data_IF_208863555947
#
_entry.id   IF_208863555947
#
_cell.length_a   1.000
_cell.length_b   1.000
_cell.length_c   1.000
_cell.angle_alpha   90.00
_cell.angle_beta   90.00
_cell.angle_gamma   90.00
#
_symmetry.space_group_name_H-M   'P 1'
#
loop_
_entity.id
_entity.type
_entity.pdbx_description
1 polymer ?
#
# COMPACT_ATOMS: atom_id res chain seq x y z
N UNK A 1 3.57 7.38 -1.75
CA UNK A 1 3.94 6.85 -2.65
C UNK A 1 4.66 5.63 -1.44
N UNK A 2 5.67 6.36 -0.95
CA UNK A 2 6.17 4.85 0.33
C UNK A 2 5.30 4.21 1.21
N UNK A 3 4.31 4.79 1.82
CA UNK A 3 2.96 4.16 2.45
C UNK A 3 2.26 3.23 1.18
N UNK A 4 2.59 2.80 0.42
CA UNK A 4 1.86 1.93 -0.52
C UNK A 4 2.88 0.65 -0.28
N UNK A 5 3.88 0.52 -0.43
CA UNK A 5 4.88 -0.13 -0.46
C UNK A 5 4.77 -1.00 0.73
N UNK A 6 4.84 -0.07 1.83
CA UNK A 6 4.42 -0.91 3.38
C UNK A 6 3.25 -1.47 3.17
N UNK A 7 2.07 -1.54 3.01
CA UNK A 7 0.85 -1.82 2.80
C UNK A 7 0.73 -3.25 2.20
N UNK A 8 1.47 -2.96 1.16
CA UNK A 8 1.66 -4.37 -0.32
C UNK A 8 2.52 -5.25 0.50
N UNK A 9 3.65 -5.04 1.38
CA UNK A 9 4.49 -6.09 2.17
C UNK A 9 3.59 -6.60 3.24
N UNK A 10 2.77 -5.78 4.20
CA UNK A 10 2.48 -6.55 5.55
C UNK A 10 0.91 -7.14 4.52
N UNK A 11 -0.02 -6.62 2.96
CA UNK A 11 -0.82 -7.97 2.99
C UNK A 11 0.06 -9.16 2.63
N UNK A 12 1.11 -8.97 2.04
CA UNK A 12 1.67 -9.71 1.82
C UNK A 12 2.03 -11.00 2.93
N UNK A 13 2.76 -10.13 3.85
CA UNK A 13 2.88 -11.28 5.22
C UNK A 13 2.01 -11.92 5.97
N UNK A 14 0.59 -11.14 5.42
CA UNK A 14 -0.68 -11.45 6.02
C UNK A 14 -0.82 -12.75 5.51
N UNK A 15 -0.77 -12.83 4.11
CA UNK A 15 -1.13 -13.49 3.23
C UNK A 15 -0.46 -15.20 3.10
N UNK A 16 0.76 -14.38 3.22
CA UNK A 16 1.69 -15.96 3.47
C UNK A 16 1.62 -16.52 4.46
N UNK A 17 1.12 -15.74 5.81
CA UNK A 17 0.88 -16.57 6.74
C UNK A 17 -0.04 -17.61 7.04
N UNK A 18 -0.53 -18.07 6.39
CA UNK A 18 -1.87 -18.58 5.61
C UNK A 18 -2.14 -19.68 6.62
N UNK A 19 -1.13 -20.61 7.63
CA UNK A 19 -2.01 -20.96 9.26
C UNK A 19 -3.23 -20.34 9.26
N UNK A 20 -2.84 -19.12 9.53
CA UNK A 20 -4.27 -18.66 10.08
C UNK A 20 -5.56 -18.62 9.46
N UNK A 21 -5.59 -19.83 8.60
CA UNK A 21 -6.90 -20.22 7.56
C UNK A 21 -7.58 -21.12 9.22
N UNK A 22 -6.49 -21.86 9.43
CA UNK A 22 -6.68 -22.92 10.70
C UNK A 22 -7.17 -22.55 11.92
N UNK A 23 -7.03 -21.12 11.81
CA UNK A 23 -7.85 -20.60 13.37
C UNK A 23 -9.57 -20.31 13.05
N UNK A 24 -9.79 -20.68 11.84
CA UNK A 24 -11.23 -20.09 11.46
C UNK A 24 -12.53 -21.16 11.45
N UNK A 25 -13.67 -20.81 12.02
CA UNK A 25 -14.38 -22.26 11.95
C UNK A 25 -14.74 -22.86 10.67
N UNK A 26 -14.99 -24.68 11.16
CA UNK A 26 -15.42 -25.31 9.44
C UNK A 26 -16.35 -24.56 8.18
N UNK A 27 -17.41 -24.00 9.02
CA UNK A 27 -18.03 -23.55 7.70
C UNK A 27 -17.87 -22.00 7.22
N UNK A 28 -16.98 -20.99 8.10
CA UNK A 28 -16.00 -20.56 7.31
C UNK A 28 -15.15 -20.33 6.33
N UNK A 29 -14.41 -21.46 6.94
CA UNK A 29 -13.62 -22.20 5.90
C UNK A 29 -14.26 -22.53 4.16
N UNK A 30 -14.90 -23.14 4.53
CA UNK A 30 -15.76 -23.38 3.46
C UNK A 30 -16.57 -22.56 2.96
N UNK A 31 -16.86 -21.38 3.51
CA UNK A 31 -17.47 -20.23 2.43
C UNK A 31 -15.98 -19.80 2.01
N UNK A 32 -15.17 -19.44 2.55
CA UNK A 32 -14.04 -18.54 1.58
C UNK A 32 -13.36 -20.03 0.73
N UNK A 33 -13.50 -21.05 0.52
CA UNK A 33 -12.86 -21.99 -0.12
C UNK A 33 -13.92 -22.14 -1.50
N UNK A 34 -15.34 -21.75 -1.33
CA UNK A 34 -16.25 -21.36 -1.90
C UNK A 34 -16.51 -20.02 -3.41
N UNK A 35 -16.16 -19.10 -2.43
CA UNK A 35 -16.67 -17.69 -3.05
C UNK A 35 -14.95 -17.15 -2.75
N UNK A 36 -14.63 -16.97 -4.26
CA UNK A 36 -13.20 -16.22 -4.05
C UNK A 36 -13.62 -14.87 -3.90
N UNK A 37 -14.90 -14.22 -4.43
CA UNK A 37 -15.46 -12.83 -3.95
C UNK A 37 -15.65 -12.45 -2.87
N UNK A 38 -15.67 -13.48 -1.47
CA UNK A 38 -15.64 -13.56 -0.43
C UNK A 38 -14.40 -13.46 -0.15
N UNK A 39 -13.30 -13.89 -0.32
CA UNK A 39 -12.12 -13.93 0.17
C UNK A 39 -11.57 -12.19 -0.50
N UNK A 40 -11.71 -11.66 -1.76
CA UNK A 40 -11.84 -10.14 -2.27
C UNK A 40 -12.11 -9.57 -1.24
N UNK A 41 -13.14 -9.37 -0.83
CA UNK A 41 -13.93 -8.82 0.25
C UNK A 41 -13.23 -8.61 1.47
N UNK A 42 -12.93 -9.72 2.03
CA UNK A 42 -12.50 -9.88 3.16
C UNK A 42 -10.62 -8.54 3.27
N UNK A 43 -10.43 -9.60 1.76
CA UNK A 43 -9.01 -8.75 1.93
C UNK A 43 -8.99 -7.17 1.40
N UNK A 44 -10.32 -6.72 0.78
CA UNK A 44 -10.15 -5.14 0.59
C UNK A 44 -10.59 -4.92 1.76
N UNK A 45 -11.34 -5.54 3.13
CA UNK A 45 -11.72 -4.78 4.15
C UNK A 45 -10.53 -4.66 5.23
N UNK A 46 -9.60 -6.10 5.09
CA UNK A 46 -8.61 -5.70 5.16
C UNK A 46 -7.58 -4.34 5.28
N UNK A 47 -7.65 -4.34 4.07
CA UNK A 47 -6.71 -3.22 3.40
C UNK A 47 -7.19 -1.72 3.89
N UNK A 48 -8.77 -1.76 3.57
CA UNK A 48 -9.53 -0.37 4.48
C UNK A 48 -9.29 -0.11 5.87
N UNK A 49 -9.06 -1.61 6.52
CA UNK A 49 -9.14 -1.18 7.76
C UNK A 49 -7.70 -0.73 8.50
N UNK A 50 -6.72 -1.44 7.94
CA UNK A 50 -5.46 -1.06 7.79
C UNK A 50 -4.84 0.25 7.72
N UNK A 51 -5.70 0.71 6.39
CA UNK A 51 -5.34 2.10 5.96
C UNK A 51 -5.94 3.22 6.65
N UNK A 52 -7.41 3.18 6.92
CA UNK A 52 -8.36 4.26 7.23
C UNK A 52 -8.19 3.98 8.56
N UNK A 53 -8.49 2.87 9.53
CA UNK A 53 -8.65 2.94 11.04
C UNK A 53 -7.42 3.19 12.14
N UNK A 54 -6.61 1.95 11.57
CA UNK A 54 -5.33 1.81 11.87
C UNK A 54 -4.13 3.07 11.43
N UNK A 55 -4.61 3.65 10.49
CA UNK A 55 -3.27 4.83 10.23
C UNK A 55 -1.90 4.11 9.92
N UNK A 56 -1.96 2.35 9.73
CA UNK A 56 -0.51 2.04 9.91
C UNK A 56 0.23 2.43 8.58
N UNK A 57 -0.27 2.92 7.50
CA UNK A 57 0.54 3.42 6.48
C UNK A 57 1.59 4.65 6.80
N UNK A 58 1.05 5.58 7.96
CA UNK A 58 1.90 6.40 8.22
C UNK A 58 2.94 6.29 8.98
N UNK A 59 3.96 6.68 8.72
CA UNK A 59 5.82 6.49 9.55
C UNK A 59 5.46 7.18 10.95
N UNK A 60 4.38 8.20 10.81
CA UNK A 60 3.96 8.93 12.25
C UNK A 60 4.07 7.75 13.72
N UNK A 61 3.27 6.49 13.04
CA UNK A 61 2.82 5.58 13.95
C UNK A 61 4.06 4.91 15.01
N UNK A 62 5.35 4.93 14.07
CA UNK A 62 6.18 4.47 14.80
C UNK A 62 7.42 5.27 15.37
N UNK A 63 7.92 5.52 16.74
CA UNK A 63 8.93 6.40 17.40
C UNK A 63 8.77 7.70 17.02
N UNK A 64 6.97 8.86 17.08
CA UNK A 64 7.48 9.92 17.32
C UNK A 64 6.36 10.39 18.86
N UNK A 65 7.49 10.18 19.69
CA UNK A 65 7.15 10.79 21.00
C UNK A 65 7.26 12.09 20.86
N UNK A 66 7.28 13.06 19.74
CA UNK A 66 6.37 14.14 20.01
C UNK A 66 4.94 14.56 20.18
N UNK A 67 4.72 15.07 21.29
CA UNK A 67 3.12 15.12 21.42
C UNK A 67 3.30 16.76 20.53
N UNK A 68 3.21 16.50 19.34
CA UNK A 68 2.99 17.41 18.01
C UNK A 68 1.64 16.85 17.65
N UNK A 69 0.50 16.57 18.47
CA UNK A 69 -0.88 16.71 18.32
C UNK A 69 -0.84 18.14 18.41
N UNK A 70 0.15 19.03 18.39
CA UNK A 70 -0.31 20.68 18.77
C UNK A 70 0.02 21.43 16.84
N UNK A 71 -1.14 20.49 16.07
CA UNK A 71 -1.25 21.64 15.39
C UNK A 71 -3.16 21.67 14.94
N UNK A 72 -3.74 22.39 15.80
CA UNK A 72 -4.96 22.36 15.59
C UNK A 72 -5.74 21.30 16.90
N UNK A 73 -5.62 21.36 17.74
CA UNK A 73 -6.65 20.51 18.94
C UNK A 73 -8.07 21.29 18.53
N UNK A 74 -8.91 21.14 17.03
CA UNK A 74 -9.90 21.05 17.39
C UNK A 74 -10.82 20.34 16.23
N UNK A 75 -10.10 18.60 16.04
CA UNK A 75 -10.34 17.72 15.06
C UNK A 75 -9.67 16.40 16.26
N UNK A 76 -9.15 16.95 17.21
CA UNK A 76 -9.34 15.51 18.13
C UNK A 76 -10.69 15.67 18.20
N UNK A 77 -11.35 13.95 18.16
CA UNK A 77 -12.82 13.57 18.36
C UNK A 77 -13.18 14.35 19.75
N UNK A 78 -13.58 15.12 20.25
CA UNK A 78 -14.75 15.34 21.48
C UNK A 78 -16.15 14.78 20.59
N UNK A 79 -16.19 13.85 20.95
CA UNK A 79 -17.50 12.82 20.69
C UNK A 79 -18.54 13.13 21.86
N UNK A 80 -18.89 14.70 22.28
CA UNK A 80 -19.61 15.68 22.78
C UNK A 80 -20.54 16.27 22.34
N UNK A 81 -20.35 16.26 20.84
CA UNK A 81 -21.88 16.51 19.63
C UNK A 81 -21.97 15.37 18.68
N UNK A 82 -22.89 14.86 18.83
CA UNK A 82 -23.17 14.28 17.54
C UNK A 82 -24.10 15.05 16.27
N UNK A 83 -24.29 15.88 16.78
CA UNK A 83 -24.71 16.58 15.86
C UNK A 83 -23.92 17.21 14.08
N UNK A 84 -22.65 17.13 14.97
CA UNK A 84 -22.11 17.73 13.41
C UNK A 84 -21.79 15.81 12.74
N UNK A 85 -21.62 15.08 12.59
CA UNK A 85 -21.11 14.35 12.33
C UNK A 85 -21.08 14.04 10.75
N UNK A 86 -21.51 14.86 9.94
CA UNK A 86 -21.76 14.92 8.66
C UNK A 86 -21.26 16.14 7.51
N UNK A 87 -20.35 16.95 8.47
CA UNK A 87 -19.75 17.91 7.46
C UNK A 87 -18.77 17.54 6.14
N UNK A 88 -19.21 18.42 5.42
CA UNK A 88 -18.44 18.18 3.79
C UNK A 88 -17.32 17.25 3.76
N UNK A 89 -16.69 17.93 4.88
CA UNK A 89 -14.93 17.66 4.92
C UNK A 89 -14.38 16.66 5.65
N UNK A 90 -15.22 16.19 6.56
CA UNK A 90 -15.33 14.22 6.65
C UNK A 90 -15.67 13.25 5.88
N UNK A 91 -16.81 13.67 5.34
CA UNK A 91 -17.47 13.28 3.70
C UNK A 91 -16.26 12.83 2.62
N UNK A 92 -15.62 14.51 2.50
CA UNK A 92 -14.31 13.91 1.76
C UNK A 92 -13.35 13.17 2.07
N UNK A 93 -12.84 13.29 3.64
CA UNK A 93 -11.81 12.62 4.06
C UNK A 93 -12.25 11.02 3.59
N UNK A 94 -13.69 10.25 4.14
CA UNK A 94 -14.00 9.35 4.26
C UNK A 94 -13.61 8.35 2.52
N UNK A 95 -14.03 9.39 2.06
CA UNK A 95 -13.89 9.41 0.37
C UNK A 95 -12.79 8.89 -0.08
N UNK A 96 -12.28 10.10 0.28
CA UNK A 96 -10.44 9.99 -0.53
C UNK A 96 -9.45 8.52 0.55
N UNK A 97 -10.12 8.13 1.54
CA UNK A 97 -10.04 6.96 2.19
C UNK A 97 -10.18 5.67 1.53
N UNK A 98 -11.25 5.84 0.67
CA UNK A 98 -12.10 4.77 0.52
C UNK A 98 -11.44 4.51 -1.02
N UNK A 99 -11.19 5.62 -1.61
CA UNK A 99 -10.55 5.61 -2.75
C UNK A 99 -8.92 5.05 -2.91
N UNK A 100 -8.07 5.47 -2.14
CA UNK A 100 -7.20 4.98 -1.59
C UNK A 100 -7.05 3.55 -1.07
N UNK A 101 -7.70 2.92 -0.73
CA UNK A 101 -8.14 1.83 -0.15
C UNK A 101 -8.38 0.94 -1.42
N UNK A 102 -8.98 1.49 -2.35
CA UNK A 102 -9.49 0.59 -3.45
C UNK A 102 -8.25 0.66 -4.31
N UNK A 103 -7.70 1.54 -4.78
CA UNK A 103 -5.98 1.53 -5.75
C UNK A 103 -5.12 0.71 -4.84
N UNK A 104 -4.92 0.71 -3.40
CA UNK A 104 -3.93 0.23 -3.29
C UNK A 104 -4.21 -1.58 -3.60
N UNK A 105 -5.71 -2.23 -3.08
CA UNK A 105 -6.26 -3.17 -3.60
C UNK A 105 -6.33 -3.74 -4.48
N UNK A 106 -6.47 -2.71 -5.67
CA UNK A 106 -6.06 -3.23 -6.99
C UNK A 106 -4.58 -2.95 -7.42
N UNK A 107 -3.95 -2.45 -6.82
CA UNK A 107 -2.66 -2.65 -6.95
C UNK A 107 -2.18 -3.74 -6.81
N UNK A 108 -2.40 -4.20 -5.37
CA UNK A 108 -2.02 -5.92 -4.89
C UNK A 108 -2.89 -7.09 -5.54
N UNK A 109 -4.02 -6.67 -6.18
CA UNK A 109 -4.29 -7.76 -7.17
C UNK A 109 -3.58 -7.30 -8.32
N UNK A 110 -2.59 -6.99 -8.91
CA UNK A 110 -2.04 -6.83 -10.03
C UNK A 110 -0.91 -7.61 -9.74
N UNK A 111 -0.21 -7.37 -8.58
CA UNK A 111 1.01 -8.27 -7.95
C UNK A 111 1.07 -9.95 -7.44
N UNK A 112 -0.89 -10.09 -7.38
CA UNK A 112 -0.86 -11.24 -7.53
C UNK A 112 -1.08 -11.77 -8.73
N UNK A 113 -0.79 -11.40 -10.16
CA UNK A 113 -1.04 -11.50 -11.35
C UNK A 113 0.09 -11.56 -12.13
N UNK A 114 1.26 -12.18 -11.60
CA UNK A 114 2.55 -11.91 -12.15
C UNK A 114 3.34 -13.27 -12.07
N UNK A 115 4.63 -13.96 -12.56
CA UNK A 115 5.12 -15.01 -12.56
C UNK A 115 5.86 -14.84 -11.08
N UNK A 116 5.57 -16.15 -10.20
CA UNK A 116 6.09 -16.16 -9.09
C UNK A 116 7.49 -15.85 -9.06
N UNK A 117 8.48 -16.05 -9.96
CA UNK A 117 9.72 -15.22 -9.52
C UNK A 117 9.75 -13.64 -9.69
N UNK A 118 8.98 -12.82 -9.88
CA UNK A 118 8.58 -11.41 -9.80
C UNK A 118 8.02 -11.27 -8.93
N UNK A 119 6.83 -12.04 -8.26
CA UNK A 119 6.46 -12.08 -6.67
C UNK A 119 7.70 -11.48 -5.50
N UNK A 120 8.94 -12.58 -5.98
CA UNK A 120 9.48 -12.57 -4.61
C UNK A 120 10.36 -10.96 -5.50
N UNK A 121 10.92 -10.93 -6.31
CA UNK A 121 11.89 -9.25 -6.75
C UNK A 121 10.91 -8.58 -5.84
N UNK A 122 9.55 -8.68 -6.37
CA UNK A 122 8.67 -7.30 -5.82
C UNK A 122 8.84 -7.04 -4.08
N UNK A 123 9.08 -8.49 -3.48
CA UNK A 123 9.10 -8.55 -2.26
C UNK A 123 10.15 -7.89 -1.53
N UNK A 124 11.42 -8.50 -2.10
CA UNK A 124 12.64 -7.91 -1.52
C UNK A 124 13.04 -6.00 -2.07
N UNK A 125 11.96 -5.93 -2.95
CA UNK A 125 12.09 -4.80 -3.79
C UNK A 125 11.26 -3.95 -2.31
N UNK A 126 9.93 -4.37 -1.72
CA UNK A 126 9.42 -3.66 -0.96
C UNK A 126 10.10 -3.78 0.18
N UNK A 127 11.07 -4.62 0.73
CA UNK A 127 12.09 -4.76 1.76
C UNK A 127 12.91 -3.50 1.70
N UNK A 128 13.51 -3.22 0.69
CA UNK A 128 14.67 -2.54 0.24
C UNK A 128 14.10 -1.21 0.31
N UNK A 129 12.67 -0.54 -0.03
CA UNK A 129 11.98 0.21 -0.21
C UNK A 129 11.82 0.55 1.27
N UNK A 130 11.24 -0.09 2.36
CA UNK A 130 10.94 0.18 3.49
C UNK A 130 12.20 0.69 3.98
N UNK A 131 13.32 -0.15 3.91
CA UNK A 131 14.56 0.24 4.70
C UNK A 131 15.24 1.65 4.48
N UNK A 132 14.72 2.25 2.91
CA UNK A 132 15.39 3.40 2.54
C UNK A 132 14.56 4.46 2.92
N UNK A 133 12.77 4.31 3.10
CA UNK A 133 12.48 4.90 3.83
C UNK A 133 12.67 5.54 5.11
N UNK A 134 12.95 4.41 6.04
CA UNK A 134 13.34 4.27 7.40
C UNK A 134 14.63 5.46 7.59
N UNK A 135 15.51 5.34 6.24
CA UNK A 135 16.49 5.92 6.52
C UNK A 135 16.52 6.80 6.08
N UNK A 136 15.87 7.68 5.17
CA UNK A 136 15.52 8.83 4.97
C UNK A 136 14.76 9.37 5.68
N UNK A 137 14.07 9.06 6.79
CA UNK A 137 13.06 9.67 7.73
C UNK A 137 14.25 9.66 9.30
N UNK A 138 15.24 8.58 9.41
CA UNK A 138 15.98 8.79 10.00
C UNK A 138 17.53 9.93 10.22
N UNK A 139 17.82 10.24 8.77
CA UNK A 139 18.32 11.50 8.19
C UNK A 139 17.96 12.86 8.99
N UNK A 140 16.88 13.02 8.21
CA UNK A 140 15.68 14.40 9.01
C UNK A 140 14.71 13.84 8.62
N UNK A 141 13.67 13.52 9.82
CA UNK A 141 12.27 14.16 10.26
C UNK A 141 11.60 14.92 9.40
N UNK A 142 12.04 15.77 9.78
CA UNK A 142 10.95 17.21 9.45
C UNK A 142 10.99 17.37 8.04
N UNK A 143 12.06 17.62 7.22
CA UNK A 143 12.13 17.48 5.99
C UNK A 143 11.61 16.41 5.09
N UNK A 144 11.41 14.83 5.52
CA UNK A 144 10.88 14.01 4.90
C UNK A 144 9.45 14.39 5.13
N UNK A 145 8.64 14.45 6.37
CA UNK A 145 7.58 14.59 6.76
C UNK A 145 7.14 15.58 5.99
N UNK A 146 7.92 16.61 6.04
CA UNK A 146 7.39 17.94 5.17
C UNK A 146 7.39 17.57 3.45
N UNK A 147 7.98 16.91 3.04
CA UNK A 147 7.67 16.01 1.30
C UNK A 147 6.67 15.03 1.88
N UNK A 148 6.56 14.69 1.92
CA UNK A 148 5.32 13.47 1.92
C UNK A 148 4.12 14.21 2.26
N UNK A 149 3.98 15.05 3.64
CA UNK A 149 2.67 16.10 3.53
C UNK A 149 2.05 16.55 2.44
N UNK A 150 3.22 17.23 1.55
CA UNK A 150 3.09 18.47 0.57
C UNK A 150 2.95 17.33 -0.95
N UNK A 151 2.98 16.31 -0.29
CA UNK A 151 2.91 15.48 -2.21
C UNK A 151 3.70 15.43 -2.75
N UNK A 152 4.97 15.59 -2.43
CA UNK A 152 6.26 16.08 -3.45
C UNK A 152 6.97 14.72 -3.99
N UNK A 153 6.32 14.15 -4.92
CA UNK A 153 7.03 12.96 -5.24
C UNK A 153 8.53 13.16 -6.21
N UNK A 154 9.13 14.50 -6.81
CA UNK A 154 9.90 14.67 -7.11
C UNK A 154 10.72 16.25 -6.75
N UNK A 155 11.37 16.07 -6.86
CA UNK A 155 12.42 17.94 -6.45
C UNK A 155 13.13 18.53 -7.37
N UNK A 156 12.55 18.85 -7.96
CA UNK A 156 13.61 19.85 -9.03
C UNK A 156 14.25 21.48 -8.38
N UNK A 157 13.52 21.92 -8.01
CA UNK A 157 14.09 23.04 -7.25
C UNK A 157 14.51 23.18 -5.46
N UNK A 158 15.42 22.82 -5.70
CA UNK A 158 16.24 22.85 -4.25
C UNK A 158 16.02 24.21 -3.54
N UNK A 159 16.18 25.43 -3.96
CA UNK A 159 16.36 26.73 -3.31
C UNK A 159 14.86 26.73 -2.40
N UNK A 160 14.12 26.51 -2.60
CA UNK A 160 12.78 26.78 -1.23
C UNK A 160 12.85 25.90 -0.80
N UNK A 161 13.69 25.07 -0.71
CA UNK A 161 13.92 23.65 0.61
C UNK A 161 15.23 24.43 1.54
N UNK A 162 16.25 24.72 0.76
CA UNK A 162 17.36 25.10 0.89
C UNK A 162 17.38 26.76 2.10
N UNK A 163 16.29 27.48 1.70
CA UNK A 163 15.90 28.29 2.67
C UNK A 163 15.26 27.98 3.97
N UNK A 164 14.24 27.23 3.57
CA UNK A 164 13.75 26.60 4.90
C UNK A 164 14.53 25.86 5.68
N UNK A 165 14.96 24.53 5.25
CA UNK A 165 16.34 24.14 6.29
C UNK A 165 17.72 24.19 5.67
N UNK A 166 18.18 25.79 5.66
CA UNK A 166 19.35 26.25 5.29
C UNK A 166 20.58 25.47 6.50
N UNK A 167 20.56 24.87 7.83
CA UNK A 167 21.03 24.26 8.32
C UNK A 167 22.04 22.99 7.97
N UNK A 168 21.08 22.41 7.38
CA UNK A 168 21.19 20.40 6.49
C UNK A 168 22.35 20.50 6.09
N UNK A 169 23.80 20.01 6.44
CA UNK A 169 24.90 19.54 5.93
C UNK A 169 25.19 18.77 4.32
N UNK A 170 24.13 17.82 4.56
CA UNK A 170 23.42 16.68 3.58
C UNK A 170 22.73 16.83 3.01
N UNK A 171 21.50 17.58 2.45
CA UNK A 171 20.27 18.16 1.90
C UNK A 171 20.56 17.81 0.34
N UNK A 172 21.81 17.69 -0.03
CA UNK A 172 22.06 17.17 -1.43
C UNK A 172 21.99 16.12 -1.84
N UNK A 173 22.44 15.28 -0.69
CA UNK A 173 22.18 13.65 -0.53
C UNK A 173 21.18 13.34 -0.46
N UNK A 174 20.21 13.76 0.66
CA UNK A 174 19.66 13.48 0.70
C UNK A 174 18.08 13.01 -0.13
N UNK A 175 17.90 14.38 -1.01
CA UNK A 175 17.23 15.26 -2.11
C UNK A 175 17.42 13.83 -3.22
N UNK A 176 18.84 13.93 -3.41
CA UNK A 176 19.20 12.54 -4.50
C UNK A 176 18.67 11.31 -4.65
N UNK A 177 18.57 11.08 -3.08
CA UNK A 177 18.32 9.51 -2.46
C UNK A 177 16.54 9.65 -2.17
N UNK A 178 15.92 10.59 -2.01
CA UNK A 178 14.47 10.45 -2.20
C UNK A 178 14.14 10.79 -2.99
N UNK A 179 14.22 11.56 -4.60
CA UNK A 179 13.77 11.71 -5.61
C UNK A 179 14.62 10.25 -6.28
N UNK A 180 15.66 9.70 -6.39
CA UNK A 180 15.91 7.95 -6.66
C UNK A 180 14.90 7.32 -6.30
N UNK A 181 14.36 6.93 -4.84
CA UNK A 181 13.15 6.16 -4.68
C UNK A 181 12.06 6.55 -5.13
N UNK A 182 11.82 7.97 -4.84
CA UNK A 182 10.39 7.99 -6.24
C UNK A 182 10.82 7.48 -7.54
N UNK A 183 11.76 7.86 -7.93
CA UNK A 183 11.89 7.29 -9.59
C UNK A 183 11.72 6.06 -9.57
N UNK A 184 12.09 5.27 -8.33
CA UNK A 184 12.58 3.58 -8.28
C UNK A 184 10.90 2.81 -8.28
N UNK A 185 9.63 3.69 -7.35
CA UNK A 185 8.59 3.55 -7.34
C UNK A 185 8.05 3.31 -8.88
N UNK A 186 8.17 4.37 -9.72
CA UNK A 186 7.70 4.48 -10.93
C UNK A 186 8.07 3.37 -11.61
N UNK A 187 9.30 3.32 -11.59
CA UNK A 187 9.95 2.16 -12.51
C UNK A 187 9.09 0.66 -12.13
N UNK A 188 9.18 0.31 -10.74
CA UNK A 188 8.34 -1.31 -10.12
C UNK A 188 6.91 -1.16 -10.70
N UNK A 189 6.00 -0.35 -10.58
CA UNK A 189 4.77 -0.17 -11.03
C UNK A 189 5.04 -0.39 -12.09
N UNK A 190 5.97 0.21 -13.09
CA UNK A 190 5.55 0.07 -14.53
C UNK A 190 5.86 -1.64 -15.06
N UNK A 191 6.83 -2.00 -14.37
CA UNK A 191 7.61 -3.33 -14.82
C UNK A 191 5.92 -4.24 -13.66
N UNK A 192 5.59 -3.86 -13.03
CA UNK A 192 4.71 -4.77 -12.40
C UNK A 192 3.02 -4.68 -13.51
N UNK A 193 3.08 -3.31 -13.94
CA UNK A 193 1.68 -3.57 -15.10
C UNK A 193 2.06 -4.26 -16.42
N UNK A 194 3.40 -4.43 -16.45
CA UNK A 194 3.87 -5.07 -18.00
C UNK A 194 4.00 -6.62 -17.51
N UNK A 195 4.70 -7.37 -16.71
CA UNK A 195 4.63 -8.04 -16.21
C UNK A 195 3.43 -9.25 -15.80
N UNK A 196 2.16 -7.86 -15.47
CA UNK A 196 0.72 -8.85 -15.49
C UNK A 196 0.27 -8.50 -16.68
N UNK A 197 0.39 -7.77 -17.67
CA UNK A 197 0.18 -7.90 -18.70
C UNK A 197 0.51 -8.95 -19.86
N UNK A 198 1.74 -9.29 -19.98
CA UNK A 198 2.64 -10.51 -19.66
C UNK A 198 2.06 -12.17 -19.83
N UNK A 199 1.99 -11.75 -18.07
CA UNK A 199 0.85 -12.98 -17.70
C UNK A 199 -0.54 -13.73 -17.89
N UNK A 200 -0.92 -12.06 -18.31
CA UNK A 200 -2.39 -12.17 -19.14
C UNK A 200 -2.55 -13.05 -20.25
N UNK A 201 -1.40 -12.45 -20.99
CA UNK A 201 -1.45 -13.30 -22.94
C UNK A 201 -1.39 -14.37 -22.50
N UNK A 202 -0.17 -15.04 -22.10
CA UNK A 202 -0.34 -16.63 -21.35
C UNK A 202 -1.03 -17.21 -20.88
N UNK A 203 -2.03 -16.71 -20.20
CA UNK A 203 -2.80 -17.14 -19.59
C UNK A 203 -4.20 -17.57 -20.59
N UNK A 204 -4.29 -16.27 -21.33
CA UNK A 204 -5.17 -16.63 -22.52
C UNK A 204 -4.52 -17.36 -23.33
N UNK A 205 -3.20 -17.48 -23.63
CA UNK A 205 -2.75 -18.54 -24.74
C UNK A 205 -3.25 -19.82 -24.32
N UNK A 206 -3.04 -20.08 -22.81
CA UNK A 206 -2.97 -21.81 -22.30
C UNK A 206 -4.32 -22.01 -22.05
N UNK A 207 -5.52 -20.75 -21.97
CA UNK A 207 -6.90 -21.65 -21.95
C UNK A 207 -8.06 -21.82 -23.10
N UNK A 208 -7.50 -20.85 -23.71
CA UNK A 208 -7.52 -20.45 -25.38
C UNK A 208 -9.33 -19.81 -25.00
N UNK A 209 -10.42 -21.18 -25.36
CA UNK A 209 -11.84 -20.79 -25.22
C UNK A 209 -12.32 -20.64 -24.26
N UNK A 210 -11.62 -21.65 -22.86
CA UNK A 210 -12.06 -21.52 -21.89
C UNK A 210 -11.66 -20.18 -21.06
N UNK A 211 -11.03 -19.39 -21.68
CA UNK A 211 -10.49 -18.14 -20.53
C UNK A 211 -11.55 -17.40 -20.51
N UNK A 212 -11.93 -16.69 -19.09
CA UNK A 212 -12.83 -16.36 -18.60
C UNK A 212 -12.03 -15.01 -17.81
N UNK A 213 -11.86 -13.48 -18.46
CA UNK A 213 -11.85 -12.28 -17.45
C UNK A 213 -12.00 -12.38 -16.17
N UNK A 214 -13.08 -12.76 -15.32
CA UNK A 214 -13.78 -12.83 -14.49
C UNK A 214 -12.81 -13.63 -13.86
N UNK A 215 -12.65 -15.15 -13.96
CA UNK A 215 -11.81 -15.75 -13.43
C UNK A 215 -10.42 -15.66 -13.41
N UNK A 216 -9.62 -14.64 -14.25
CA UNK A 216 -8.80 -14.48 -14.27
C UNK A 216 -8.18 -13.27 -13.02
N UNK A 217 -9.50 -12.46 -12.85
CA UNK A 217 -8.92 -10.96 -11.84
C UNK A 217 -9.48 -11.90 -10.70
N UNK A 218 -10.40 -12.43 -10.45
CA UNK A 218 -11.03 -13.49 -9.42
C UNK A 218 -10.16 -14.55 -8.92
N UNK A 219 -9.41 -15.05 -9.88
CA UNK A 219 -8.96 -16.48 -9.48
C UNK A 219 -9.62 -16.98 -9.56
N UNK A 220 -9.00 -18.60 -9.36
CA UNK A 220 -9.69 -20.07 -9.23
C UNK A 220 -9.25 -20.75 -8.22
N UNK A 221 -9.99 -21.13 -7.20
CA UNK A 221 -10.07 -22.35 -6.06
C UNK A 221 -9.46 -23.55 -6.06
N UNK A 222 -9.45 -23.86 -7.78
CA UNK A 222 -9.38 -25.27 -8.29
C UNK A 222 -7.60 -24.94 -9.08
N UNK A 223 -6.75 -25.43 -8.60
CA UNK A 223 -5.36 -25.65 -9.58
C UNK A 223 -5.38 -26.86 -10.36
N UNK A 224 -5.23 -26.64 -11.86
CA UNK A 224 -5.00 -28.02 -12.51
C UNK A 224 -3.99 -28.51 -12.22
N UNK A 225 -3.65 -29.74 -11.61
CA UNK A 225 -2.82 -30.95 -11.01
C UNK A 225 -2.57 -30.58 -9.61
N UNK A 226 -3.09 -31.91 -8.98
CA UNK A 226 -2.61 -32.35 -8.06
C UNK A 226 -1.17 -31.97 -7.05
N UNK A 227 -1.57 -30.80 -6.49
CA UNK A 227 -0.22 -30.49 -5.39
C UNK A 227 -1.43 -29.26 -4.71
N UNK A 228 -1.34 -28.90 -3.05
CA UNK A 228 -1.40 -29.47 -2.12
C UNK A 228 -2.43 -30.13 -1.15
#
# INVERSE_FOLDING_TARGET
>A
MGELFLILFFMYFVLLSGITTRVLGCDLQKRMKRSPIANHLILLFSVFFFTYVLNWYTFYGIGDTSPQWNMDDKHKENFENYSQLFTNEKIKYLYNGVLKSLLIYFIFILTTKVSGTFIWIFLIYCLFAIIMQIFLKSHNVSLYNYLNSNNIYYINDTSKLSEKFSKEKKMKEFIKLYNGLSISYGIILLLLFFNTFKYYLKQKKDYKKNFSIINFWLGTNKCKGNFI
#
